data_IF_686085695258
#
_entry.id   IF_686085695258
#
_cell.length_a   1.000
_cell.length_b   1.000
_cell.length_c   1.000
_cell.angle_alpha   90.00
_cell.angle_beta   90.00
_cell.angle_gamma   90.00
#
_symmetry.space_group_name_H-M   'P 1'
#
loop_
_entity.id
_entity.type
_entity.pdbx_description
1 polymer ?
#
# COMPACT_ATOMS: atom_id res chain seq x y z
N UNK A 1 -31.17 -27.95 -40.49
CA UNK A 1 -31.56 -27.85 -38.72
C UNK A 1 -29.82 -27.80 -38.37
N UNK A 2 -29.29 -28.23 -38.29
CA UNK A 2 -27.30 -28.60 -38.22
C UNK A 2 -27.00 -27.17 -38.67
N UNK A 3 -26.93 -26.63 -39.61
CA UNK A 3 -26.47 -25.48 -40.23
C UNK A 3 -26.85 -24.17 -39.39
N UNK A 4 -27.96 -24.31 -39.21
CA UNK A 4 -28.58 -22.82 -38.53
C UNK A 4 -28.07 -23.24 -37.30
N UNK A 5 -28.41 -23.89 -36.28
CA UNK A 5 -27.57 -24.36 -34.56
C UNK A 5 -25.73 -24.19 -34.83
N UNK A 6 -24.96 -24.07 -35.87
CA UNK A 6 -23.53 -23.39 -35.95
C UNK A 6 -23.56 -22.34 -36.58
N UNK A 7 -24.26 -21.68 -36.99
CA UNK A 7 -24.92 -20.02 -37.21
C UNK A 7 -24.66 -19.87 -36.39
N UNK A 8 -25.80 -19.83 -35.37
CA UNK A 8 -26.41 -19.18 -34.40
C UNK A 8 -25.40 -19.42 -32.93
N UNK A 9 -24.45 -20.24 -33.18
CA UNK A 9 -23.51 -20.91 -32.28
C UNK A 9 -22.26 -19.73 -32.43
N UNK A 10 -21.90 -19.39 -33.66
CA UNK A 10 -20.61 -18.95 -34.17
C UNK A 10 -20.72 -17.28 -33.92
N UNK A 11 -22.43 -16.62 -34.20
CA UNK A 11 -22.87 -15.17 -33.39
C UNK A 11 -22.78 -15.41 -32.14
N UNK A 12 -23.16 -16.33 -31.42
CA UNK A 12 -22.54 -15.90 -29.57
C UNK A 12 -21.49 -15.84 -29.60
N UNK A 13 -20.62 -16.67 -29.91
CA UNK A 13 -19.12 -16.69 -29.49
C UNK A 13 -18.58 -15.29 -29.88
N UNK A 14 -18.78 -14.91 -31.29
CA UNK A 14 -18.32 -13.68 -31.05
C UNK A 14 -18.79 -12.53 -30.67
N UNK A 15 -20.07 -12.33 -30.04
CA UNK A 15 -20.90 -11.32 -29.44
C UNK A 15 -19.46 -11.59 -28.09
N UNK A 16 -20.16 -12.86 -27.44
CA UNK A 16 -19.37 -12.87 -26.21
C UNK A 16 -17.73 -12.29 -26.30
N UNK A 17 -16.87 -12.91 -27.13
CA UNK A 17 -15.71 -12.27 -27.51
C UNK A 17 -15.05 -10.64 -27.56
N UNK A 18 -16.75 -10.10 -28.11
CA UNK A 18 -16.71 -8.71 -28.32
C UNK A 18 -16.85 -7.84 -27.37
N UNK A 19 -17.73 -8.47 -26.46
CA UNK A 19 -17.71 -8.06 -24.97
C UNK A 19 -16.43 -7.95 -24.02
N UNK A 20 -15.78 -9.11 -23.89
CA UNK A 20 -14.56 -9.84 -23.27
C UNK A 20 -13.68 -8.44 -23.69
N UNK A 21 -13.34 -8.72 -24.75
CA UNK A 21 -12.48 -7.73 -25.47
C UNK A 21 -12.79 -5.76 -25.41
N UNK A 22 -14.23 -5.68 -25.04
CA UNK A 22 -14.62 -4.20 -24.97
C UNK A 22 -14.29 -4.00 -23.41
N UNK A 23 -14.34 -4.90 -22.27
CA UNK A 23 -14.04 -5.05 -20.99
C UNK A 23 -12.66 -4.76 -21.27
N UNK A 24 -11.89 -5.39 -21.40
CA UNK A 24 -10.27 -5.45 -21.36
C UNK A 24 -9.54 -4.28 -22.53
N UNK A 25 -10.57 -3.67 -23.19
CA UNK A 25 -9.82 -2.48 -23.79
C UNK A 25 -10.17 -1.13 -23.15
N UNK A 26 -11.05 -0.94 -22.15
CA UNK A 26 -11.54 -0.35 -21.16
C UNK A 26 -10.29 0.62 -20.48
N UNK A 27 -9.23 0.90 -20.78
CA UNK A 27 -8.17 1.38 -19.69
C UNK A 27 -8.87 1.31 -18.35
N UNK A 28 -8.32 0.45 -17.67
CA UNK A 28 -8.46 0.33 -15.65
C UNK A 28 -8.51 2.48 -15.69
N UNK A 29 -9.52 2.31 -15.03
CA UNK A 29 -9.73 4.28 -15.38
C UNK A 29 -9.44 4.08 -13.41
N UNK A 30 -8.73 3.78 -12.82
CA UNK A 30 -8.04 4.47 -11.85
C UNK A 30 -7.11 6.20 -11.59
N UNK A 31 -7.32 6.83 -12.30
CA UNK A 31 -6.98 7.84 -12.15
C UNK A 31 -6.22 8.76 -10.36
N UNK A 32 -7.84 7.78 -10.02
CA UNK A 32 -7.84 8.91 -8.48
C UNK A 32 -7.08 7.92 -7.57
N UNK A 33 -6.65 6.61 -7.61
CA UNK A 33 -5.57 5.72 -6.71
C UNK A 33 -4.33 6.22 -7.06
N UNK A 34 -3.76 6.41 -8.26
CA UNK A 34 -2.66 7.02 -8.97
C UNK A 34 -2.19 8.23 -8.62
N UNK A 35 -3.38 9.11 -8.34
CA UNK A 35 -3.07 10.87 -8.08
C UNK A 35 -3.01 10.35 -6.98
N UNK A 36 -3.50 9.82 -6.09
CA UNK A 36 -3.55 9.20 -4.72
C UNK A 36 -1.81 9.14 -4.13
N UNK A 37 -1.94 8.00 -4.82
CA UNK A 37 -0.94 7.18 -4.23
C UNK A 37 0.43 8.24 -4.86
N UNK A 38 0.83 9.03 -6.16
CA UNK A 38 1.37 9.27 -6.96
C UNK A 38 0.88 10.63 -7.59
N UNK A 39 0.62 11.94 -6.89
CA UNK A 39 0.31 12.79 -7.47
C UNK A 39 1.20 13.81 -8.11
N UNK A 40 0.70 13.90 -9.55
CA UNK A 40 1.44 14.54 -11.05
C UNK A 40 1.74 15.99 -10.22
N UNK A 41 1.23 16.83 -9.60
CA UNK A 41 1.54 18.13 -8.84
C UNK A 41 2.46 18.06 -8.14
N UNK A 42 3.23 17.29 -7.67
CA UNK A 42 3.74 16.96 -6.25
C UNK A 42 5.40 16.15 -6.52
N UNK A 43 6.20 16.70 -6.25
CA UNK A 43 7.59 15.92 -6.08
C UNK A 43 7.62 14.73 -5.49
N UNK A 44 7.52 13.48 -6.10
CA UNK A 44 7.62 12.16 -5.44
C UNK A 44 8.68 11.91 -4.59
N UNK A 45 9.18 11.74 -3.12
CA UNK A 45 7.63 11.09 -2.54
C UNK A 45 6.60 11.95 -1.91
N UNK A 46 5.38 12.04 -2.26
CA UNK A 46 4.53 13.26 -1.70
C UNK A 46 2.95 12.24 -1.77
N UNK A 47 2.36 12.78 -0.24
CA UNK A 47 1.26 11.96 -0.27
C UNK A 47 0.52 13.61 0.53
N UNK A 48 -0.97 13.92 -0.53
CA UNK A 48 -1.42 14.95 0.00
C UNK A 48 -0.75 16.26 0.10
N UNK A 49 0.22 16.03 -0.93
CA UNK A 49 1.22 17.91 -0.21
C UNK A 49 2.19 17.78 1.01
N UNK A 50 2.26 16.81 1.67
CA UNK A 50 3.18 15.90 2.58
C UNK A 50 4.20 15.64 1.89
N UNK A 51 5.35 16.36 1.98
CA UNK A 51 7.15 15.81 1.54
C UNK A 51 7.62 15.55 2.27
N UNK A 52 7.97 13.87 2.75
CA UNK A 52 8.77 13.62 3.76
C UNK A 52 10.32 14.14 2.82
N UNK A 53 11.38 14.75 3.78
CA UNK A 53 12.41 15.47 3.76
C UNK A 53 12.49 17.27 3.68
N UNK A 54 11.21 17.42 3.32
CA UNK A 54 11.07 19.11 3.17
C UNK A 54 9.48 19.41 4.43
N UNK A 55 8.90 18.96 4.45
CA UNK A 55 7.37 19.34 4.82
C UNK A 55 7.40 19.30 6.35
N UNK A 56 7.16 20.10 7.27
CA UNK A 56 7.74 20.09 8.61
C UNK A 56 6.92 19.54 9.06
N UNK A 57 6.88 18.87 10.68
CA UNK A 57 5.79 18.01 11.67
C UNK A 57 4.74 18.66 11.68
N UNK A 58 4.46 20.35 12.03
CA UNK A 58 3.29 21.24 12.00
C UNK A 58 2.78 21.88 10.66
N UNK A 59 3.47 21.87 9.84
CA UNK A 59 2.82 22.09 8.20
C UNK A 59 1.84 20.79 8.25
N UNK A 60 2.86 19.16 7.85
CA UNK A 60 1.86 17.54 7.55
C UNK A 60 0.99 17.91 8.56
N UNK A 61 0.90 18.11 10.39
CA UNK A 61 -0.23 18.00 10.66
C UNK A 61 -1.52 18.88 10.33
N UNK A 62 -0.83 20.57 10.31
CA UNK A 62 -1.93 21.06 9.74
C UNK A 62 -2.76 21.13 8.51
N UNK A 63 -1.40 20.07 7.19
CA UNK A 63 -2.18 19.43 6.06
C UNK A 63 -2.96 18.55 6.49
N UNK A 64 -3.11 17.42 7.27
CA UNK A 64 -3.95 16.15 7.95
C UNK A 64 -5.08 16.79 8.57
N UNK A 65 -4.84 17.66 9.61
CA UNK A 65 -6.12 18.47 9.81
C UNK A 65 -6.78 18.80 9.21
N UNK A 66 -7.03 19.33 7.98
CA UNK A 66 -7.68 19.95 6.91
C UNK A 66 -8.34 18.93 6.56
N UNK A 67 -7.23 17.74 5.84
CA UNK A 67 -7.96 16.79 4.62
C UNK A 67 -8.73 15.69 5.87
N UNK A 68 -8.58 15.45 7.11
CA UNK A 68 -9.04 14.28 7.79
C UNK A 68 -10.47 14.24 7.54
N UNK A 69 -11.42 15.18 7.30
CA UNK A 69 -12.54 15.28 7.37
C UNK A 69 -13.12 14.01 5.87
N UNK A 70 -12.23 14.46 4.88
CA UNK A 70 -12.48 13.46 3.12
C UNK A 70 -12.18 12.18 3.53
N UNK A 71 -11.31 11.91 4.99
CA UNK A 71 -10.67 10.95 4.93
C UNK A 71 -10.97 9.97 6.05
N UNK A 72 -11.99 9.86 6.74
CA UNK A 72 -12.20 9.70 8.10
C UNK A 72 -11.51 7.89 8.44
N UNK A 73 -11.05 7.02 7.56
CA UNK A 73 -10.58 6.09 7.61
C UNK A 73 -9.33 5.63 7.90
N UNK A 74 -8.13 6.73 7.78
CA UNK A 74 -6.97 6.80 7.67
C UNK A 74 -6.08 6.68 9.14
N UNK A 75 -5.52 5.89 8.97
CA UNK A 75 -4.39 6.29 10.51
C UNK A 75 -2.74 6.22 9.71
N UNK A 76 -1.80 7.21 10.44
CA UNK A 76 -0.91 7.78 9.91
C UNK A 76 0.21 7.79 10.64
N UNK A 77 1.22 7.57 10.30
CA UNK A 77 2.69 7.63 11.34
C UNK A 77 3.30 8.52 10.69
N UNK A 78 3.73 9.09 11.22
CA UNK A 78 4.91 10.66 11.26
C UNK A 78 6.31 9.98 11.66
N UNK A 79 7.33 9.78 11.42
CA UNK A 79 8.42 9.91 11.12
C UNK A 79 9.39 10.76 11.49
N UNK A 80 10.19 11.28 12.42
CA UNK A 80 11.29 12.36 11.87
C UNK A 80 12.51 11.80 12.63
N UNK A 81 13.81 12.73 12.90
CA UNK A 81 14.88 12.57 13.89
C UNK A 81 14.94 13.97 14.75
N UNK A 82 15.36 13.75 15.61
CA UNK A 82 16.25 14.31 16.53
C UNK A 82 17.19 13.83 17.33
N UNK A 83 18.61 14.53 17.13
CA UNK A 83 19.86 14.33 17.26
C UNK A 83 19.87 12.67 17.33
N UNK A 84 19.57 12.50 16.26
CA UNK A 84 19.81 11.07 15.43
C UNK A 84 18.90 9.96 15.94
N UNK A 85 17.97 10.09 17.05
CA UNK A 85 17.09 9.40 17.69
C UNK A 85 15.50 9.16 16.54
N UNK A 86 15.05 7.94 16.13
CA UNK A 86 13.98 8.07 15.48
C UNK A 86 12.87 8.62 16.55
N UNK A 87 12.43 9.13 16.20
CA UNK A 87 11.04 9.79 16.80
C UNK A 87 9.53 9.62 16.17
N UNK A 88 8.37 9.14 16.52
CA UNK A 88 7.37 8.54 16.09
C UNK A 88 5.91 10.16 15.97
N UNK A 89 5.37 9.99 15.69
CA UNK A 89 3.96 10.63 16.13
C UNK A 89 2.63 9.58 14.69
N UNK A 90 1.96 9.09 16.32
CA UNK A 90 0.76 8.54 15.32
C UNK A 90 -0.60 9.39 15.35
N UNK A 91 -0.95 9.34 14.26
CA UNK A 91 -2.18 10.33 14.09
C UNK A 91 -3.40 9.12 13.64
N UNK A 92 -4.49 9.02 14.66
CA UNK A 92 -5.71 8.04 14.32
C UNK A 92 -7.11 8.84 13.94
N UNK A 93 -7.49 8.94 12.97
CA UNK A 93 -8.90 9.72 12.92
C UNK A 93 -9.86 8.78 12.98
N UNK A 94 -9.28 7.14 12.34
CA UNK A 94 -10.51 6.02 12.40
C UNK A 94 -11.31 5.36 13.15
N UNK A 95 -10.53 6.01 14.48
CA UNK A 95 -11.10 5.34 15.91
C UNK A 95 -10.40 3.91 16.18
N UNK A 96 -10.21 3.32 15.07
CA UNK A 96 -9.76 1.58 15.37
C UNK A 96 -8.48 1.95 15.54
N UNK A 97 -8.04 1.61 16.80
CA UNK A 97 -6.94 1.68 17.33
C UNK A 97 -6.51 0.27 17.66
N UNK A 98 -5.47 -0.49 17.48
CA UNK A 98 -4.86 -1.65 17.30
C UNK A 98 -4.64 -1.75 19.53
N UNK A 99 -4.69 -0.94 20.00
CA UNK A 99 -5.13 -0.78 21.32
C UNK A 99 -6.58 -0.98 21.57
N UNK A 100 -7.11 -2.13 21.86
CA UNK A 100 -8.95 -2.31 22.49
C UNK A 100 -9.05 -1.65 23.47
N UNK A 101 -8.86 -1.02 23.91
CA UNK A 101 -9.63 -0.06 25.31
C UNK A 101 -9.46 1.25 25.06
N UNK A 102 -9.22 1.71 23.43
CA UNK A 102 -9.67 3.53 23.68
C UNK A 102 -11.09 3.42 22.91
N UNK A 103 -11.93 4.67 22.67
CA UNK A 103 -12.95 4.97 22.02
C UNK A 103 -12.21 6.24 21.01
N UNK A 104 -13.16 6.78 20.35
CA UNK A 104 -12.88 7.39 18.78
C UNK A 104 -12.46 8.50 18.87
N UNK A 105 -10.87 9.02 19.31
CA UNK A 105 -10.48 10.21 19.37
C UNK A 105 -8.86 9.85 18.77
N UNK A 106 -8.34 11.56 18.65
CA UNK A 106 -7.32 12.26 18.07
C UNK A 106 -6.14 11.50 19.27
N UNK A 107 -5.36 10.48 19.31
CA UNK A 107 -4.44 10.27 20.21
C UNK A 107 -2.84 11.04 19.68
N UNK A 108 -2.92 12.51 20.37
CA UNK A 108 -1.73 12.95 20.26
C UNK A 108 -0.72 12.63 21.27
N UNK A 109 0.31 11.62 21.18
CA UNK A 109 1.37 11.34 21.78
C UNK A 109 2.44 12.74 21.84
N UNK A 110 2.11 13.30 23.00
CA UNK A 110 3.25 14.35 23.29
C UNK A 110 3.29 15.06 22.31
N UNK A 111 2.82 16.29 22.02
CA UNK A 111 3.21 17.84 21.07
C UNK A 111 4.25 18.58 22.56
N UNK A 112 5.76 17.86 21.92
CA UNK A 112 6.92 18.58 21.80
C UNK A 112 7.39 20.07 21.30
N UNK A 113 6.58 21.36 21.46
CA UNK A 113 6.76 22.25 20.68
C UNK A 113 8.41 23.01 19.83
N UNK A 114 8.79 21.93 20.63
CA UNK A 114 10.42 22.13 20.07
C UNK A 114 11.03 21.35 19.14
N UNK A 115 9.61 20.52 18.70
CA UNK A 115 9.79 19.88 17.29
C UNK A 115 9.02 19.74 15.77
N UNK A 116 8.42 21.11 16.68
CA UNK A 116 7.38 21.87 15.64
C UNK A 116 8.14 21.89 13.77
N UNK A 117 9.23 22.27 13.86
CA UNK A 117 9.76 22.74 12.47
C UNK A 117 10.92 21.81 11.66
N UNK A 118 10.83 20.62 12.54
CA UNK A 118 11.86 19.59 11.74
C UNK A 118 11.15 18.98 11.23
N UNK A 119 11.93 18.54 9.81
CA UNK A 119 11.24 18.24 8.92
C UNK A 119 10.88 16.83 9.01
N UNK A 120 9.73 15.72 8.40
CA UNK A 120 9.38 14.61 8.80
C UNK A 120 10.46 13.99 7.74
N UNK A 121 11.25 12.57 8.22
CA UNK A 121 12.06 11.53 7.67
C UNK A 121 10.84 10.40 6.37
N UNK A 122 9.63 10.42 7.16
CA UNK A 122 9.06 8.93 6.54
C UNK A 122 7.38 9.22 7.03
N UNK A 123 6.60 9.45 6.38
CA UNK A 123 5.03 9.00 6.65
C UNK A 123 4.62 7.77 6.45
N UNK A 124 3.95 7.03 6.74
CA UNK A 124 3.11 5.58 6.87
C UNK A 124 2.14 6.21 6.82
N UNK A 125 1.18 5.86 5.65
CA UNK A 125 -0.32 5.67 5.80
C UNK A 125 -0.84 3.81 5.78
N UNK A 126 -1.67 4.11 6.71
CA UNK A 126 -2.66 3.03 6.64
C UNK A 126 -3.57 3.01 5.89
N UNK A 127 -4.29 2.79 4.79
CA UNK A 127 -4.95 2.97 3.78
C UNK A 127 -6.15 2.11 4.07
N UNK A 128 -7.27 2.19 3.34
CA UNK A 128 -8.31 1.55 3.61
C UNK A 128 -8.73 -0.15 3.17
N UNK A 129 -9.02 -1.21 3.99
CA UNK A 129 -9.23 -2.20 3.56
C UNK A 129 -9.16 -3.31 2.37
N UNK A 130 -9.95 -2.25 1.24
CA UNK A 130 -10.47 -2.59 0.41
C UNK A 130 -9.59 -2.28 -0.43
N UNK A 131 -8.70 -1.63 -0.28
CA UNK A 131 -7.07 -1.47 -1.56
C UNK A 131 -6.70 -2.99 -1.16
N UNK A 132 -6.77 -2.93 -2.48
CA UNK A 132 -6.04 -4.77 -3.35
C UNK A 132 -4.49 -4.26 -3.67
N UNK A 133 -3.64 -5.11 -3.77
CA UNK A 133 -2.64 -5.38 -4.19
C UNK A 133 -2.58 -5.41 -5.85
N UNK A 134 -3.97 -6.14 -6.18
CA UNK A 134 -4.20 -6.15 -7.89
C UNK A 134 -4.27 -4.48 -8.46
N UNK A 135 -5.32 -3.72 -7.28
CA UNK A 135 -5.75 -2.71 -7.81
C UNK A 135 -4.20 -1.96 -7.85
N UNK A 136 -3.14 -1.66 -6.81
CA UNK A 136 -2.53 -0.96 -7.31
C UNK A 136 -1.83 -1.33 -7.98
N UNK A 137 -1.28 -2.54 -8.47
CA UNK A 137 -0.31 -2.91 -9.79
C UNK A 137 -0.76 -2.69 -10.78
N UNK A 138 -2.30 -2.76 -11.07
CA UNK A 138 -3.19 -2.34 -12.47
C UNK A 138 -2.52 -0.80 -12.42
N UNK A 139 -2.99 -0.09 -11.35
CA UNK A 139 -2.38 1.88 -11.64
C UNK A 139 -1.05 2.14 -11.38
N UNK A 140 -0.21 1.55 -10.56
CA UNK A 140 1.37 2.04 -10.84
C UNK A 140 2.02 1.05 -11.47
N UNK A 141 1.50 -0.52 -12.30
CA UNK A 141 1.96 -1.16 -13.21
C UNK A 141 3.39 -1.82 -11.86
N UNK A 142 4.49 -2.31 -12.85
CA UNK A 142 5.44 -3.51 -11.76
C UNK A 142 5.94 -2.30 -10.76
N UNK A 143 6.38 -2.92 -9.85
CA UNK A 143 7.14 -1.92 -8.86
C UNK A 143 8.72 -2.36 -9.19
N UNK A 144 9.12 -1.37 -8.85
CA UNK A 144 11.11 -0.96 -9.38
C UNK A 144 11.20 -2.27 -8.46
N UNK A 145 11.38 -2.53 -7.61
CA UNK A 145 12.18 -3.46 -6.66
C UNK A 145 11.17 -4.16 -5.53
N UNK A 146 11.42 -5.34 -5.35
CA UNK A 146 10.43 -5.90 -4.42
C UNK A 146 11.10 -6.75 -3.06
N UNK A 147 10.96 -6.20 -2.02
CA UNK A 147 11.71 -7.11 -1.00
C UNK A 147 11.02 -7.20 0.23
N UNK A 148 11.53 -8.84 0.51
CA UNK A 148 10.31 -9.63 1.67
C UNK A 148 10.64 -9.78 3.11
N UNK A 149 10.02 -9.93 3.76
CA UNK A 149 10.37 -10.49 5.44
C UNK A 149 9.62 -11.08 5.97
N UNK A 150 9.53 -11.98 6.86
CA UNK A 150 8.74 -13.13 7.22
C UNK A 150 8.46 -12.53 8.66
N UNK A 151 6.93 -12.60 9.05
CA UNK A 151 6.48 -12.30 10.07
C UNK A 151 5.56 -13.63 10.79
N UNK A 152 5.78 -14.25 11.83
CA UNK A 152 5.82 -15.71 12.59
C UNK A 152 4.43 -15.16 13.96
N UNK A 153 3.67 -15.70 13.71
CA UNK A 153 2.18 -16.15 14.49
C UNK A 153 2.21 -16.84 15.10
N UNK A 154 1.40 -17.02 16.46
CA UNK A 154 1.30 -17.95 16.85
C UNK A 154 2.11 -19.32 17.26
N UNK A 155 3.41 -18.41 18.31
CA UNK A 155 4.03 -19.10 18.05
C UNK A 155 5.33 -20.30 16.70
N UNK A 156 4.72 -19.33 16.21
CA UNK A 156 5.68 -20.26 14.52
C UNK A 156 4.53 -20.87 13.75
N UNK A 157 3.47 -21.36 14.25
CA UNK A 157 2.39 -22.37 13.65
C UNK A 157 2.01 -21.83 12.41
N UNK A 158 2.02 -20.28 12.26
CA UNK A 158 1.59 -19.67 10.95
C UNK A 158 2.68 -18.78 10.62
N UNK A 159 2.26 -18.56 9.48
CA UNK A 159 3.54 -17.53 8.84
C UNK A 159 3.09 -16.45 7.73
N UNK A 160 3.35 -15.45 7.98
CA UNK A 160 3.34 -14.59 7.15
C UNK A 160 4.11 -14.38 6.41
N UNK A 161 3.91 -13.95 4.96
CA UNK A 161 4.94 -12.60 3.48
C UNK A 161 4.51 -11.57 3.92
N UNK A 162 5.47 -10.92 4.24
CA UNK A 162 5.89 -9.48 4.64
C UNK A 162 6.34 -8.97 2.72
N UNK A 163 5.28 -8.80 2.12
CA UNK A 163 6.21 -7.99 0.27
C UNK A 163 6.13 -6.46 0.55
N UNK A 164 7.26 -5.69 0.24
CA UNK A 164 7.43 -4.10 0.23
C UNK A 164 7.82 -3.97 -1.24
N UNK A 165 6.64 -3.45 -1.73
CA UNK A 165 6.62 -3.54 -3.21
C UNK A 165 7.35 -1.64 -3.49
N UNK A 166 8.44 -1.74 -3.60
CA UNK A 166 9.07 -0.33 -4.10
C UNK A 166 8.55 0.59 -5.52
N UNK A 167 7.78 1.33 -5.46
CA UNK A 167 7.53 2.44 -6.31
C UNK A 167 8.38 3.70 -6.42
N UNK A 168 8.72 4.56 -7.40
CA UNK A 168 9.26 6.15 -7.64
C UNK A 168 11.15 5.52 -6.88
N UNK A 169 12.00 4.36 -7.15
CA UNK A 169 12.98 4.13 -6.90
C UNK A 169 13.30 3.94 -5.28
N UNK A 170 12.44 3.33 -4.69
CA UNK A 170 11.73 3.38 -3.00
C UNK A 170 11.55 4.34 -2.30
N UNK A 171 11.00 5.52 -3.12
CA UNK A 171 10.46 6.44 -2.38
C UNK A 171 8.75 6.52 -1.81
N UNK A 172 8.38 5.62 -2.82
CA UNK A 172 6.91 5.13 -2.34
C UNK A 172 7.01 3.42 -2.10
N UNK A 173 6.72 3.12 -0.55
CA UNK A 173 6.38 1.71 -0.60
C UNK A 173 5.17 1.34 -0.42
N UNK A 174 4.54 0.33 -1.00
CA UNK A 174 3.26 -0.69 -0.65
C UNK A 174 3.71 -1.58 0.12
N UNK A 175 2.87 -1.71 1.10
CA UNK A 175 3.28 -3.18 2.19
C UNK A 175 2.20 -4.41 2.02
N UNK A 176 2.23 -5.33 2.13
CA UNK A 176 0.82 -6.28 2.28
C UNK A 176 1.85 -7.89 3.11
N UNK A 177 0.59 -8.11 3.35
CA UNK A 177 0.63 -9.53 4.22
C UNK A 177 -0.58 -10.77 3.91
N UNK A 178 0.36 -11.58 3.42
CA UNK A 178 0.45 -12.53 2.77
C UNK A 178 0.38 -13.98 3.64
N UNK A 179 -0.82 -14.52 4.09
CA UNK A 179 -0.70 -15.82 4.90
C UNK A 179 -0.16 -17.09 4.09
N UNK A 180 0.82 -17.84 4.52
CA UNK A 180 1.35 -18.96 3.64
C UNK A 180 0.69 -19.28 3.38
N UNK A 181 0.69 -20.32 1.91
CA UNK A 181 -0.36 -21.15 1.67
C UNK A 181 -1.04 -20.56 0.87
N UNK A 182 -1.14 -19.43 0.15
CA UNK A 182 -1.91 -18.15 -1.36
C UNK A 182 -2.20 -18.97 -2.30
N UNK A 183 -2.97 -18.99 -2.61
CA UNK A 183 -3.36 -19.22 -4.25
C UNK A 183 -2.74 -17.73 -5.19
N UNK A 184 -2.60 -18.57 -6.31
CA UNK A 184 -1.83 -17.40 -6.96
C UNK A 184 -3.11 -16.13 -7.41
N UNK A 185 -4.08 -16.80 -7.28
CA UNK A 185 -5.88 -15.87 -7.61
C UNK A 185 -5.98 -15.14 -6.47
N UNK A 186 -5.71 -15.71 -5.29
CA UNK A 186 -5.70 -14.52 -4.19
C UNK A 186 -4.78 -13.58 -3.74
N UNK A 187 -3.66 -14.09 -4.27
CA UNK A 187 -2.38 -12.80 -4.35
C UNK A 187 -2.21 -11.45 -4.38
N UNK A 188 -3.14 -11.12 -5.67
CA UNK A 188 -3.80 -10.20 -5.99
C UNK A 188 -4.97 -9.35 -5.11
N UNK A 189 -5.73 -10.31 -4.72
CA UNK A 189 -6.36 -9.60 -3.74
C UNK A 189 -6.30 -9.19 -2.41
N UNK A 190 -4.96 -9.81 -1.95
CA UNK A 190 -4.13 -9.35 -0.62
C UNK A 190 -4.57 -7.75 -0.56
N UNK A 191 -5.14 -7.59 0.77
CA UNK A 191 -5.38 -6.35 1.00
C UNK A 191 -4.28 -5.21 1.42
N UNK A 192 -3.83 -4.12 1.01
CA UNK A 192 -2.79 -2.99 1.63
C UNK A 192 -2.78 -3.25 2.82
N UNK A 193 -1.90 -3.28 3.40
CA UNK A 193 -1.27 -2.99 4.92
C UNK A 193 -1.15 -1.35 5.26
N UNK A 194 -0.36 -1.04 4.40
CA UNK A 194 -0.14 0.35 4.54
C UNK A 194 1.03 0.79 3.27
N UNK A 195 0.98 1.93 2.70
CA UNK A 195 1.41 2.97 2.20
C UNK A 195 2.98 3.68 2.93
N UNK A 196 4.18 3.64 2.79
CA UNK A 196 4.98 4.51 3.13
C UNK A 196 5.69 5.51 2.14
N UNK A 197 5.80 6.55 2.71
CA UNK A 197 6.22 7.80 1.56
C UNK A 197 7.55 8.26 2.45
N UNK A 198 8.65 8.16 2.01
CA UNK A 198 10.26 8.23 2.47
C UNK A 198 11.00 9.05 1.75
N UNK A 199 11.89 9.95 2.34
CA UNK A 199 12.72 10.59 1.56
C UNK A 199 14.61 9.73 1.80
N UNK A 200 14.01 8.62 2.66
CA UNK A 200 15.21 7.86 2.64
C UNK A 200 14.46 6.07 1.92
N UNK A 201 16.21 5.69 1.12
CA UNK A 201 15.53 4.34 0.37
C UNK A 201 15.69 3.84 2.07
N UNK A 202 14.79 2.77 2.00
CA UNK A 202 14.86 1.34 2.71
C UNK A 202 16.10 -0.05 2.00
N UNK A 203 17.18 0.44 2.35
CA UNK A 203 18.65 -0.46 1.76
C UNK A 203 18.72 -1.90 2.07
N UNK A 204 18.03 -2.15 3.86
CA UNK A 204 18.35 -3.48 4.41
C UNK A 204 17.68 -4.45 4.31
N UNK A 205 16.12 -4.29 3.49
CA UNK A 205 15.88 -5.96 3.70
C UNK A 205 15.95 -6.78 2.14
N UNK A 206 15.61 -8.04 1.63
CA UNK A 206 16.46 -8.80 0.81
C UNK A 206 15.53 -8.77 -0.03
N UNK A 207 16.27 -8.64 -1.41
CA UNK A 207 15.50 -8.11 -2.48
C UNK A 207 15.23 -9.98 -2.80
N UNK A 208 13.51 -10.03 -3.37
CA UNK A 208 13.01 -10.84 -4.02
C UNK A 208 12.67 -10.92 -5.57
N UNK A 209 12.52 -11.94 -6.67
CA UNK A 209 11.70 -11.34 -7.59
C UNK A 209 10.17 -11.90 -7.44
N UNK A 210 9.45 -11.43 -8.08
CA UNK A 210 7.33 -11.37 -8.06
C UNK A 210 6.99 -12.98 -8.50
N UNK A 211 8.34 -13.47 -9.32
CA UNK A 211 8.15 -15.01 -9.58
C UNK A 211 8.05 -15.78 -8.34
N UNK A 212 8.85 -15.69 -7.60
CA UNK A 212 9.66 -15.82 -6.25
C UNK A 212 8.50 -15.73 -4.89
N UNK A 213 7.67 -14.36 -4.71
CA UNK A 213 6.91 -14.21 -4.31
C UNK A 213 5.58 -15.14 -4.41
N UNK A 214 5.01 -15.00 -5.88
CA UNK A 214 3.96 -16.04 -5.72
C UNK A 214 4.38 -17.65 -6.13
N UNK A 215 5.24 -17.96 -5.74
CA UNK A 215 5.19 -18.89 -6.09
C UNK A 215 5.29 -19.80 -4.70
N UNK A 216 4.88 -21.66 -4.68
CA UNK A 216 4.74 -22.22 -3.76
C UNK A 216 5.65 -22.67 -2.68
N UNK A 217 6.87 -21.73 -3.28
CA UNK A 217 8.04 -21.53 -2.25
C UNK A 217 7.85 -20.80 -1.42
N UNK A 218 7.63 -19.52 -1.69
CA UNK A 218 7.84 -18.45 -1.48
C UNK A 218 7.83 -18.55 0.51
N UNK A 219 6.96 -19.56 1.15
CA UNK A 219 7.38 -19.55 2.74
C UNK A 219 7.87 -21.03 3.18
N UNK A 220 8.43 -21.83 2.40
CA UNK A 220 9.15 -22.75 2.77
C UNK A 220 10.17 -21.88 3.39
N UNK A 221 10.32 -22.27 4.50
CA UNK A 221 11.71 -21.86 5.67
C UNK A 221 13.00 -22.55 4.90
N UNK A 222 13.97 -21.36 4.80
CA UNK A 222 14.84 -21.95 4.65
C UNK A 222 15.89 -22.66 5.42
N UNK A 223 15.74 -24.00 5.65
CA UNK A 223 16.64 -24.54 6.68
C UNK A 223 15.79 -26.01 7.12
N UNK A 224 14.98 -26.17 6.61
CA UNK A 224 14.42 -27.92 6.84
C UNK A 224 14.32 -28.57 5.69
#
# INVERSE_FOLDING_TARGET
MIAVLVRLGGLLIALFSVVIIGLHARPYDDGGLRDLLLPPDCDTPCFLGIRPGATSLDDALAILDREHAAHARMEIELQYRRASLPLYRLVNWSGYLLYPLQRRGRMEMTHDPALSDVPIDTLLVRVDPGLTLGDVYLSLGRPADLTAGYWYHDLGTQVSLILHHNYAGGAVEVVTRHLCGLRASEFWKTPVLSVRYSALSLSDLQAISLEAATGPHACRRRGQ
#
